data_IF_689882938682
#
_entry.id   IF_689882938682
#
_cell.length_a   1.000
_cell.length_b   1.000
_cell.length_c   1.000
_cell.angle_alpha   90.00
_cell.angle_beta   90.00
_cell.angle_gamma   90.00
#
_symmetry.space_group_name_H-M   'P 1'
#
loop_
_entity.id
_entity.type
_entity.pdbx_description
1 polymer ?
#
# COMPACT_ATOMS: atom_id res chain seq x y z
N UNK A 1 6.86 7.39 7.08
CA UNK A 1 7.39 6.71 5.93
C UNK A 1 6.88 7.82 4.44
N UNK A 2 5.82 8.71 4.69
CA UNK A 2 5.39 9.94 4.33
C UNK A 2 6.37 10.83 3.52
N UNK A 3 7.55 11.07 4.82
CA UNK A 3 8.31 12.30 3.89
C UNK A 3 9.23 11.68 3.03
N UNK A 4 9.66 10.26 2.78
CA UNK A 4 10.40 9.57 1.98
C UNK A 4 9.46 9.38 0.31
N UNK A 5 7.94 8.79 0.57
CA UNK A 5 7.13 8.78 -0.14
C UNK A 5 7.23 10.26 -1.17
N UNK A 6 7.05 11.47 -0.22
CA UNK A 6 7.09 13.07 -0.98
C UNK A 6 8.17 12.95 -2.15
N UNK A 7 9.05 11.84 -1.93
CA UNK A 7 10.16 12.07 -3.21
C UNK A 7 9.41 11.37 -4.49
N UNK A 8 9.15 11.64 -5.91
CA UNK A 8 9.26 10.97 -6.82
C UNK A 8 10.15 10.24 -7.43
N UNK A 9 10.33 9.19 -6.63
CA UNK A 9 11.93 8.86 -6.99
C UNK A 9 10.96 7.04 -7.39
N UNK A 10 11.32 7.02 -9.21
CA UNK A 10 11.09 5.05 -9.33
C UNK A 10 11.41 4.26 -8.69
N UNK A 11 12.37 4.27 -8.45
CA UNK A 11 13.08 2.68 -7.54
C UNK A 11 12.28 3.14 -5.95
N UNK A 12 11.02 4.04 -5.58
CA UNK A 12 11.34 4.22 -4.27
C UNK A 12 10.05 3.13 -3.76
N UNK A 13 8.94 3.16 -4.73
CA UNK A 13 8.19 1.54 -4.51
C UNK A 13 8.39 0.41 -4.58
N UNK A 14 9.22 0.23 -5.69
CA UNK A 14 10.35 -0.84 -5.77
C UNK A 14 10.70 -1.30 -4.55
N UNK A 15 11.81 -0.38 -3.81
CA UNK A 15 12.67 -0.97 -2.62
C UNK A 15 11.70 -1.26 -1.45
N UNK A 16 10.46 -0.71 -1.65
CA UNK A 16 9.53 -0.57 -0.48
C UNK A 16 9.24 -2.53 -0.14
N UNK A 17 8.42 -2.68 -1.16
CA UNK A 17 7.10 -3.68 -1.77
C UNK A 17 7.62 -4.90 -2.32
N UNK A 18 8.74 -4.69 -3.68
CA UNK A 18 9.11 -5.58 -4.30
C UNK A 18 10.39 -6.56 -4.07
N UNK A 19 9.84 -7.86 -4.05
CA UNK A 19 10.34 -8.86 -3.55
C UNK A 19 12.07 -9.48 -4.46
N UNK A 20 11.75 -9.02 -5.94
CA UNK A 20 12.37 -9.18 -6.80
C UNK A 20 13.75 -8.20 -6.56
N UNK A 21 13.77 -7.23 -5.95
CA UNK A 21 14.77 -6.64 -6.17
C UNK A 21 16.15 -7.06 -5.65
N UNK A 22 17.16 -7.34 -5.97
CA UNK A 22 18.66 -7.92 -6.00
C UNK A 22 19.13 -6.49 -4.56
N UNK A 23 19.05 -6.80 -3.49
CA UNK A 23 19.72 -5.84 -2.25
C UNK A 23 21.59 -5.93 -2.23
N UNK A 24 22.28 -4.84 -1.83
CA UNK A 24 23.37 -5.31 -1.50
C UNK A 24 23.78 -6.20 0.10
N UNK A 25 24.68 -6.71 0.11
CA UNK A 25 25.31 -7.97 0.94
C UNK A 25 24.96 -7.40 2.64
N UNK A 26 23.98 -7.68 3.66
CA UNK A 26 23.35 -7.20 4.66
C UNK A 26 22.33 -6.62 4.82
N UNK A 27 22.09 -5.78 3.79
CA UNK A 27 20.39 -4.88 3.67
C UNK A 27 19.59 -5.95 3.55
N UNK A 28 18.18 -5.15 3.95
CA UNK A 28 16.97 -5.99 3.76
C UNK A 28 16.15 -4.90 3.47
N UNK A 29 15.12 -5.48 2.39
CA UNK A 29 13.64 -4.52 2.22
C UNK A 29 12.99 -4.83 3.52
N UNK A 30 12.33 -3.61 3.01
CA UNK A 30 10.88 -3.60 3.79
C UNK A 30 10.54 -4.87 3.83
N UNK A 31 9.95 -5.46 2.71
CA UNK A 31 9.35 -6.34 2.27
C UNK A 31 9.71 -7.84 2.84
N UNK A 32 10.78 -7.88 3.33
CA UNK A 32 11.56 -9.19 4.03
C UNK A 32 11.15 -8.87 5.23
N UNK A 33 11.51 -7.80 5.78
CA UNK A 33 11.49 -7.11 7.21
C UNK A 33 9.85 -7.49 7.49
N UNK A 34 9.24 -7.36 7.16
CA UNK A 34 7.24 -6.95 7.48
C UNK A 34 6.82 -8.74 7.11
N UNK A 35 7.41 -9.37 6.54
CA UNK A 35 6.99 -11.27 6.19
C UNK A 35 7.78 -11.90 7.44
N UNK A 36 8.81 -11.23 7.83
CA UNK A 36 9.30 -12.03 9.31
C UNK A 36 8.54 -11.50 10.63
N UNK A 37 8.03 -10.16 10.61
CA UNK A 37 7.65 -10.02 11.58
C UNK A 37 6.20 -10.27 11.66
N UNK A 38 5.68 -10.28 10.88
CA UNK A 38 4.18 -11.59 10.36
C UNK A 38 4.46 -12.66 11.01
N UNK A 39 5.27 -13.54 10.75
CA UNK A 39 5.76 -14.55 10.88
C UNK A 39 5.87 -15.30 12.16
N UNK A 40 6.80 -14.27 12.91
CA UNK A 40 6.94 -14.17 14.15
C UNK A 40 5.49 -13.63 14.89
N UNK A 41 5.02 -12.21 14.98
CA UNK A 41 3.64 -12.63 14.86
C UNK A 41 2.37 -13.09 14.65
N UNK A 42 1.92 -13.96 14.11
CA UNK A 42 1.26 -15.23 13.76
C UNK A 42 1.45 -16.59 14.73
N UNK A 43 2.78 -16.37 15.27
CA UNK A 43 3.08 -17.30 16.38
C UNK A 43 2.54 -16.80 17.64
N UNK A 44 3.31 -15.67 18.05
CA UNK A 44 3.05 -15.45 19.18
C UNK A 44 1.52 -14.80 19.47
N UNK A 45 0.73 -14.44 18.63
CA UNK A 45 -1.11 -13.84 18.57
C UNK A 45 -1.59 -15.51 19.23
N UNK A 46 -1.12 -16.66 18.84
CA UNK A 46 -2.09 -18.10 19.16
C UNK A 46 -2.11 -18.22 20.32
N UNK A 47 -1.24 -17.54 21.39
CA UNK A 47 -0.96 -18.15 22.77
C UNK A 47 -1.62 -16.82 23.45
N UNK A 48 -2.33 -15.49 22.82
CA UNK A 48 -3.34 -14.47 23.29
C UNK A 48 -4.75 -15.17 23.40
N UNK A 49 -5.81 -15.50 24.53
CA UNK A 49 -6.79 -15.52 24.52
C UNK A 49 -7.66 -14.13 24.29
N UNK A 50 -8.86 -14.02 23.68
CA UNK A 50 -9.71 -12.93 23.43
C UNK A 50 -8.88 -11.78 22.77
N UNK A 51 -8.01 -12.21 22.35
CA UNK A 51 -7.12 -11.24 21.18
C UNK A 51 -8.21 -10.20 20.92
N UNK A 52 -8.83 -10.15 20.36
CA UNK A 52 -10.43 -8.92 19.48
C UNK A 52 -10.18 -7.96 20.76
N UNK A 53 -10.42 -8.40 21.80
CA UNK A 53 -10.82 -7.82 23.37
C UNK A 53 -9.78 -6.79 23.88
N UNK A 54 -8.95 -8.01 23.84
CA UNK A 54 -7.33 -7.20 24.09
C UNK A 54 -6.62 -5.89 23.51
N UNK A 55 -6.96 -6.59 21.80
CA UNK A 55 -6.91 -5.50 20.88
C UNK A 55 -7.45 -3.82 20.97
N UNK A 56 -8.99 -4.43 21.25
CA UNK A 56 -10.20 -2.92 21.40
C UNK A 56 -9.52 -2.06 23.03
N UNK A 57 -9.38 -2.56 24.08
CA UNK A 57 -8.93 -2.06 25.09
C UNK A 57 -7.29 -1.58 24.94
N UNK A 58 -6.73 -2.34 24.35
CA UNK A 58 -5.66 -1.35 24.01
C UNK A 58 -5.39 -0.10 22.93
N UNK A 59 -6.42 0.00 22.13
CA UNK A 59 -6.64 0.66 21.78
C UNK A 59 -6.99 2.16 22.39
N UNK A 60 -8.19 1.74 23.38
CA UNK A 60 -8.68 2.68 24.24
C UNK A 60 -7.98 3.46 25.16
N UNK A 61 -6.91 3.00 25.67
CA UNK A 61 -5.47 2.67 26.42
C UNK A 61 -4.61 3.96 25.97
N UNK A 62 -4.21 3.69 24.63
CA UNK A 62 -3.39 4.16 23.76
C UNK A 62 -4.55 5.83 23.61
N UNK A 63 -5.46 5.72 23.40
CA UNK A 63 -6.29 7.19 23.41
C UNK A 63 -6.18 7.93 24.51
N UNK A 64 -6.06 7.28 25.72
CA UNK A 64 -6.04 7.73 27.03
C UNK A 64 -7.05 7.36 27.62
N UNK A 65 -8.38 6.98 27.31
CA UNK A 65 -9.55 6.42 27.39
C UNK A 65 -10.20 5.41 28.57
N UNK A 66 -8.54 5.07 28.76
CA UNK A 66 -8.35 3.58 29.80
C UNK A 66 -6.66 3.25 30.36
N UNK A 67 -6.83 2.67 31.74
CA UNK A 67 -6.07 2.91 32.13
C UNK A 67 -5.21 1.58 32.53
N UNK A 68 -5.01 0.44 31.64
CA UNK A 68 -4.48 -0.58 31.77
C UNK A 68 -3.04 -1.17 32.07
N UNK A 69 -2.65 -0.97 33.43
CA UNK A 69 -1.77 -1.28 33.82
C UNK A 69 -0.65 -2.43 33.76
N UNK A 70 -1.59 -3.72 33.68
CA UNK A 70 -1.30 -4.69 34.23
C UNK A 70 -1.56 -5.93 33.25
N UNK A 71 -1.71 -5.58 31.86
CA UNK A 71 -2.65 -6.66 30.78
C UNK A 71 -1.32 -7.21 30.14
N UNK A 72 -1.43 -8.60 30.30
CA UNK A 72 0.11 -9.33 30.39
C UNK A 72 0.12 -9.06 28.80
N UNK A 73 1.34 -9.23 27.90
CA UNK A 73 2.02 -8.83 26.48
C UNK A 73 1.21 -7.96 26.20
N UNK A 74 0.88 -6.46 27.14
CA UNK A 74 0.88 -4.94 26.42
C UNK A 74 1.26 -4.91 25.28
N UNK A 75 2.70 -4.73 25.55
CA UNK A 75 3.77 -4.15 24.65
C UNK A 75 3.46 -4.70 23.36
N UNK A 76 3.43 -6.39 23.14
CA UNK A 76 2.84 -7.23 21.78
C UNK A 76 1.58 -6.23 21.09
N UNK A 77 0.73 -5.97 21.95
CA UNK A 77 -0.35 -5.82 21.44
C UNK A 77 -0.43 -4.22 20.99
N UNK A 78 0.32 -3.32 21.32
CA UNK A 78 0.41 -2.29 21.03
C UNK A 78 1.55 -2.21 20.00
N UNK A 79 2.10 -3.43 19.56
CA UNK A 79 2.98 -3.63 18.70
C UNK A 79 2.06 -3.78 17.25
N UNK A 80 1.22 -4.45 17.52
CA UNK A 80 0.13 -5.08 16.82
C UNK A 80 -0.62 -3.93 15.90
N UNK A 81 -0.78 -2.92 16.94
CA UNK A 81 -1.83 -2.20 16.85
C UNK A 81 -0.83 -0.80 15.73
N UNK A 82 0.25 -0.45 15.94
CA UNK A 82 1.35 0.60 15.80
C UNK A 82 1.65 -0.44 14.12
N UNK A 83 1.71 -1.34 13.79
CA UNK A 83 1.90 -2.36 12.79
C UNK A 83 0.58 -2.09 11.83
N UNK A 84 -0.73 -2.47 12.45
CA UNK A 84 -1.90 -1.85 11.51
C UNK A 84 -1.66 -0.90 11.02
N UNK A 85 -1.58 0.14 11.50
CA UNK A 85 -1.44 1.81 11.51
C UNK A 85 -0.36 1.90 10.16
N UNK A 86 0.93 1.33 10.19
CA UNK A 86 1.95 1.56 9.76
C UNK A 86 1.77 0.93 8.14
N UNK A 87 0.95 -0.39 7.82
CA UNK A 87 0.13 -0.91 7.21
C UNK A 87 -0.91 0.20 6.12
N UNK A 88 -1.25 0.84 7.09
CA UNK A 88 -2.45 1.88 6.42
C UNK A 88 -1.51 2.90 5.78
N UNK A 89 -0.93 3.54 6.39
CA UNK A 89 -0.29 4.80 5.87
C UNK A 89 0.49 3.99 4.64
N UNK A 90 1.35 2.88 4.66
CA UNK A 90 2.18 2.13 3.13
C UNK A 90 0.85 2.36 2.33
N UNK A 91 -0.03 1.77 2.44
CA UNK A 91 -1.41 1.70 1.63
C UNK A 91 -1.64 2.59 1.18
N UNK A 92 -1.83 3.61 1.39
CA UNK A 92 -2.14 5.28 1.18
C UNK A 92 -1.14 5.80 0.50
N UNK A 93 0.25 5.91 0.72
CA UNK A 93 1.26 6.09 0.09
C UNK A 93 1.35 5.43 -1.51
N UNK A 94 1.42 4.01 -1.41
CA UNK A 94 1.15 3.13 -2.29
C UNK A 94 -0.33 3.57 -3.52
N UNK A 95 -1.18 4.16 -2.94
CA UNK A 95 -2.50 4.44 -3.59
C UNK A 95 -2.28 5.65 -4.00
N UNK A 96 -1.73 6.67 -3.78
CA UNK A 96 -1.35 8.11 -4.16
C UNK A 96 -0.06 7.82 -5.62
N UNK A 97 0.54 6.67 -5.35
CA UNK A 97 1.45 6.63 -6.60
C UNK A 97 0.83 6.48 -7.61
N UNK A 98 0.08 5.10 -7.38
CA UNK A 98 -0.22 4.64 -8.55
C UNK A 98 -0.78 5.71 -9.68
N UNK A 99 0.26 5.44 -10.80
CA UNK A 99 -0.21 6.35 -11.65
C UNK A 99 -1.90 5.91 -12.62
N UNK A 100 -2.56 7.10 -12.14
CA UNK A 100 -4.04 6.35 -12.77
C UNK A 100 -3.56 5.58 -14.34
N UNK A 101 -3.61 4.02 -14.63
CA UNK A 101 -3.24 3.68 -15.92
C UNK A 101 -5.39 3.86 -16.76
N UNK A 102 -5.03 5.35 -17.22
CA UNK A 102 -6.11 5.99 -17.62
C UNK A 102 -5.86 7.23 -18.70
N UNK A 103 -4.37 7.93 -18.55
CA UNK A 103 -3.90 8.76 -19.67
C UNK A 103 -3.28 7.92 -20.59
N UNK A 104 -3.85 6.86 -21.30
CA UNK A 104 -3.41 7.03 -22.94
C UNK A 104 -3.72 7.79 -23.54
N UNK A 105 -3.02 8.63 -24.28
CA UNK A 105 -3.08 9.36 -25.32
C UNK A 105 -3.54 8.83 -26.62
N UNK A 106 -4.97 8.20 -26.67
CA UNK A 106 -5.33 7.50 -27.76
C UNK A 106 -7.19 7.33 -27.69
N UNK A 107 -7.40 8.42 -27.86
CA UNK A 107 -8.91 8.54 -28.21
C UNK A 107 -8.93 9.01 -29.53
N UNK A 108 -8.95 8.36 -30.87
CA UNK A 108 -9.00 8.56 -31.89
C UNK A 108 -10.77 9.64 -32.31
N UNK A 109 -10.74 10.89 -31.98
CA UNK A 109 -12.04 11.09 -32.16
C UNK A 109 -13.04 11.05 -33.68
N UNK A 110 -14.01 10.81 -32.92
CA UNK A 110 -15.63 10.91 -33.91
C UNK A 110 -14.99 12.13 -35.29
N UNK A 111 -14.79 11.52 -36.36
CA UNK A 111 -14.90 12.62 -37.17
C UNK A 111 -15.76 11.72 -38.53
N UNK A 112 -16.41 12.68 -38.61
CA UNK A 112 -17.85 12.05 -39.93
C UNK A 112 -17.20 13.00 -41.01
N UNK A 113 -17.91 11.75 -42.29
CA UNK A 113 -17.80 12.25 -43.77
C UNK A 113 -18.81 10.94 -44.01
N UNK A 114 -19.93 11.18 -44.93
CA UNK A 114 -20.84 10.26 -45.85
C UNK A 114 -20.81 10.16 -46.77
N UNK A 115 -21.07 9.14 -47.61
CA UNK A 115 -20.60 9.07 -49.04
C UNK A 115 -21.74 9.74 -49.37
N UNK A 116 -21.39 10.89 -50.02
CA UNK A 116 -22.12 11.58 -51.30
C UNK A 116 -21.27 11.71 -52.56
N UNK A 117 -22.15 10.83 -53.24
CA UNK A 117 -21.84 10.21 -54.77
C UNK A 117 -22.04 11.71 -55.11
N UNK A 118 -21.53 12.14 -56.25
CA UNK A 118 -22.13 12.15 -57.59
C UNK A 118 -20.91 12.95 -58.60
N UNK A 119 -21.35 12.63 -59.85
CA UNK A 119 -20.62 12.50 -61.19
C UNK A 119 -19.56 13.48 -61.74
N UNK A 120 -18.44 12.70 -62.81
CA UNK A 120 -17.94 13.56 -63.87
C UNK A 120 -17.15 14.22 -63.68
N UNK A 121 -16.40 15.42 -64.92
CA UNK A 121 -16.00 14.64 -66.14
C UNK A 121 -14.61 14.32 -66.52
N UNK A 122 -14.01 13.28 -67.76
CA UNK A 122 -13.11 13.26 -68.61
C UNK A 122 -11.79 13.74 -69.21
N UNK A 123 -10.90 13.52 -69.36
CA UNK A 123 -10.11 13.40 -70.39
C UNK A 123 -8.65 14.10 -70.24
N UNK A 124 -8.01 13.43 -70.97
CA UNK A 124 -7.26 13.55 -72.48
C UNK A 124 -6.87 12.21 -72.85
#
# INVERSE_FOLDING_TARGET
LSRLSAYSHPLLQEYLLDPYIPLSPCSRSLFSVLIRVMGELMQRIQQIPDLPDRLLNTRRDLLGMSHNNGQEHLTLLKGIIVLEEFCKELAAIAFVKLPMENDLPGSPGSGLDPPHGDAFPDTP
#
